data_IF_818071015517
#
_entry.id   IF_818071015517
#
_cell.length_a   1.000
_cell.length_b   1.000
_cell.length_c   1.000
_cell.angle_alpha   90.00
_cell.angle_beta   90.00
_cell.angle_gamma   90.00
#
_symmetry.space_group_name_H-M   'P 1'
#
loop_
_entity.id
_entity.type
_entity.pdbx_description
1 polymer ?
#
# COMPACT_ATOMS: atom_id res chain seq x y z
N UNK A 1 3.53 -12.87 -26.30
CA UNK A 1 3.70 -13.47 -25.34
C UNK A 1 3.18 -14.90 -26.09
N UNK A 2 3.82 -16.00 -24.87
CA UNK A 2 2.98 -17.52 -25.07
C UNK A 2 2.08 -17.38 -23.87
N UNK A 3 1.20 -18.28 -23.82
CA UNK A 3 -0.01 -18.25 -22.71
C UNK A 3 1.10 -18.35 -21.22
N UNK A 4 2.09 -19.12 -21.24
CA UNK A 4 2.90 -19.51 -20.22
C UNK A 4 3.75 -18.54 -19.91
N UNK A 5 4.46 -17.54 -20.42
CA UNK A 5 4.91 -16.06 -19.97
C UNK A 5 4.36 -15.43 -19.38
N UNK A 6 2.58 -15.60 -20.13
CA UNK A 6 1.63 -14.87 -19.18
C UNK A 6 1.11 -15.55 -18.15
N UNK A 7 1.23 -16.68 -17.27
CA UNK A 7 1.17 -16.70 -16.38
C UNK A 7 1.99 -16.44 -15.17
N UNK A 8 3.38 -16.79 -15.91
CA UNK A 8 4.08 -16.48 -15.17
C UNK A 8 4.40 -15.02 -14.53
N UNK A 9 4.41 -14.09 -15.53
CA UNK A 9 4.41 -12.87 -15.08
C UNK A 9 3.26 -12.59 -14.46
N UNK A 10 2.17 -12.88 -14.77
CA UNK A 10 0.76 -12.51 -13.74
C UNK A 10 1.38 -13.60 -12.30
N UNK A 11 1.70 -14.45 -12.22
CA UNK A 11 2.32 -14.95 -10.88
C UNK A 11 3.18 -13.90 -9.97
N UNK A 12 4.28 -13.40 -11.20
CA UNK A 12 5.36 -12.92 -10.59
C UNK A 12 4.71 -11.70 -9.86
N UNK A 13 4.08 -10.87 -10.94
CA UNK A 13 3.28 -10.18 -9.89
C UNK A 13 2.74 -9.65 -8.84
N UNK A 14 2.18 -10.69 -8.81
CA UNK A 14 0.96 -10.94 -7.80
C UNK A 14 2.05 -11.17 -6.56
N UNK A 15 3.07 -12.05 -6.67
CA UNK A 15 3.72 -12.24 -5.72
C UNK A 15 4.36 -11.25 -5.17
N UNK A 16 4.93 -10.33 -5.91
CA UNK A 16 5.62 -8.99 -5.39
C UNK A 16 4.68 -7.91 -4.77
N UNK A 17 3.55 -8.07 -5.15
CA UNK A 17 2.43 -7.36 -4.80
C UNK A 17 1.84 -7.26 -3.27
N UNK A 18 1.65 -8.41 -2.81
CA UNK A 18 1.86 -9.02 -2.32
C UNK A 18 3.01 -9.03 -0.81
N UNK A 19 4.24 -9.37 -1.39
CA UNK A 19 5.18 -8.71 -0.21
C UNK A 19 4.96 -7.23 -0.28
N UNK A 20 5.00 -6.50 -1.01
CA UNK A 20 5.05 -4.83 -1.05
C UNK A 20 3.79 -4.36 -0.28
N UNK A 21 2.61 -5.31 -0.23
CA UNK A 21 1.16 -4.87 0.58
C UNK A 21 1.77 -5.02 1.92
N UNK A 22 2.86 -6.15 2.19
CA UNK A 22 3.04 -6.19 3.84
C UNK A 22 3.75 -5.04 4.48
N UNK A 23 4.98 -4.47 3.57
CA UNK A 23 5.78 -3.49 3.61
C UNK A 23 4.96 -2.35 4.00
N UNK A 24 3.93 -1.87 3.00
CA UNK A 24 2.85 -0.62 3.05
C UNK A 24 2.49 -0.75 4.06
N UNK A 25 1.58 -2.04 4.71
CA UNK A 25 1.01 -2.57 6.04
C UNK A 25 1.45 -2.09 7.04
N UNK A 26 3.08 -2.76 6.99
CA UNK A 26 3.94 -2.04 8.21
C UNK A 26 4.21 -0.64 8.65
N UNK A 27 4.28 0.48 7.08
CA UNK A 27 4.26 1.31 7.06
C UNK A 27 3.18 2.34 7.78
N UNK A 28 2.21 2.11 7.34
CA UNK A 28 0.54 2.25 7.50
C UNK A 28 0.80 2.13 9.06
N UNK A 29 0.82 1.00 9.52
CA UNK A 29 0.79 0.67 11.52
C UNK A 29 1.66 1.32 12.10
N UNK A 30 2.75 1.99 11.37
CA UNK A 30 3.82 2.56 12.20
C UNK A 30 3.51 4.16 12.19
N UNK A 31 2.96 4.63 10.77
CA UNK A 31 2.39 6.24 10.75
C UNK A 31 1.17 6.10 11.57
N UNK A 32 -0.03 5.69 11.71
CA UNK A 32 -0.79 5.63 12.16
C UNK A 32 -0.74 5.79 13.77
N UNK A 33 0.63 4.87 14.28
CA UNK A 33 0.72 4.87 15.26
C UNK A 33 -0.14 4.14 16.15
N UNK A 34 -0.64 2.88 15.25
CA UNK A 34 -1.70 1.72 15.91
C UNK A 34 -0.28 0.81 16.43
N UNK A 35 -1.11 0.71 18.18
CA UNK A 35 -0.27 0.25 19.18
C UNK A 35 0.03 -1.55 19.04
N UNK A 36 1.28 -1.48 19.02
CA UNK A 36 1.76 -2.89 19.09
C UNK A 36 1.09 -4.08 19.79
N UNK A 37 0.55 -3.72 20.71
CA UNK A 37 -0.50 -4.68 21.48
C UNK A 37 -1.48 -4.93 20.59
N UNK A 38 -1.67 -4.92 19.35
CA UNK A 38 -2.56 -5.23 18.52
C UNK A 38 -2.32 -6.46 17.75
N UNK A 39 -2.84 -7.86 17.52
CA UNK A 39 -2.34 -8.89 17.12
C UNK A 39 -1.96 -8.67 15.46
N UNK A 40 -2.98 -7.86 14.91
CA UNK A 40 -2.35 -7.59 13.64
C UNK A 40 -1.31 -6.72 13.15
N UNK A 41 -0.65 -5.76 14.03
CA UNK A 41 0.78 -5.10 14.24
C UNK A 41 1.77 -6.05 13.92
N UNK A 42 1.59 -7.11 15.02
CA UNK A 42 2.44 -7.91 16.28
C UNK A 42 2.79 -8.78 14.95
N UNK A 43 1.89 -9.59 13.99
CA UNK A 43 2.02 -10.25 12.87
C UNK A 43 2.77 -9.39 11.88
N UNK A 44 2.25 -8.75 11.24
CA UNK A 44 3.30 -8.17 10.49
C UNK A 44 4.78 -7.55 10.59
N UNK A 45 4.58 -7.06 12.23
CA UNK A 45 6.21 -6.49 12.73
C UNK A 45 7.02 -7.85 12.83
N UNK A 46 6.34 -8.93 12.65
CA UNK A 46 7.42 -10.41 13.10
C UNK A 46 7.52 -10.80 11.67
N UNK A 47 6.89 -10.68 11.25
CA UNK A 47 6.83 -10.77 9.37
C UNK A 47 7.81 -10.38 8.89
N UNK A 48 8.33 -9.42 8.95
CA UNK A 48 9.02 -8.18 8.39
C UNK A 48 10.03 -8.04 8.94
N UNK A 49 10.40 -8.84 10.26
CA UNK A 49 11.41 -8.24 11.34
C UNK A 49 12.87 -8.84 10.52
N UNK A 50 12.72 -10.10 9.79
CA UNK A 50 14.09 -10.59 9.26
C UNK A 50 14.62 -9.83 8.55
N UNK A 51 13.96 -9.01 7.52
CA UNK A 51 14.35 -8.17 6.95
C UNK A 51 14.81 -6.76 7.17
N UNK A 52 14.08 -6.02 7.83
CA UNK A 52 13.48 -4.96 8.51
C UNK A 52 14.65 -4.61 9.81
N UNK A 53 15.26 -5.30 10.17
CA UNK A 53 15.78 -5.43 11.70
C UNK A 53 17.53 -5.17 11.19
N UNK A 54 17.96 -5.97 10.05
CA UNK A 54 19.06 -5.62 9.91
C UNK A 54 19.24 -4.19 9.34
N UNK A 55 18.26 -4.10 7.85
CA UNK A 55 18.55 -2.89 7.39
C UNK A 55 18.33 -1.26 8.53
N UNK A 56 17.33 -1.71 9.67
CA UNK A 56 17.66 -0.76 10.95
C UNK A 56 19.27 -0.86 11.39
N UNK A 57 19.80 -1.69 11.74
CA UNK A 57 20.64 -1.25 12.30
C UNK A 57 22.20 -1.14 12.32
N UNK A 58 21.89 -1.40 10.44
CA UNK A 58 23.78 -1.05 9.60
C UNK A 58 23.33 0.26 9.14
N UNK A 59 22.07 0.93 8.74
CA UNK A 59 21.81 1.78 8.04
C UNK A 59 21.02 3.37 8.66
N UNK A 60 20.63 3.00 9.72
CA UNK A 60 19.87 4.23 10.44
C UNK A 60 20.07 4.07 12.12
N UNK A 61 21.82 3.49 12.14
CA UNK A 61 21.78 3.32 13.91
C UNK A 61 21.49 4.90 15.15
N UNK A 62 21.26 5.58 14.38
CA UNK A 62 20.94 6.52 15.31
C UNK A 62 19.40 7.10 15.27
N UNK A 63 18.62 7.16 14.19
CA UNK A 63 17.24 7.36 14.02
C UNK A 63 16.54 7.00 14.45
N UNK A 64 16.12 5.73 14.64
CA UNK A 64 15.26 4.40 14.87
C UNK A 64 14.27 4.42 15.93
N UNK A 65 14.51 4.54 17.27
CA UNK A 65 13.40 4.16 17.82
C UNK A 65 11.95 5.22 18.27
N UNK A 66 12.68 6.60 17.43
CA UNK A 66 11.25 7.82 18.58
C UNK A 66 10.81 8.06 16.93
N UNK A 67 11.34 8.04 15.55
CA UNK A 67 10.72 8.40 14.49
C UNK A 67 9.36 8.02 14.24
N UNK A 68 8.51 8.72 13.80
CA UNK A 68 7.19 8.29 13.16
C UNK A 68 6.85 7.71 11.99
N UNK A 69 8.57 7.71 11.11
CA UNK A 69 8.79 7.37 9.78
C UNK A 69 9.44 6.16 10.26
N UNK A 70 9.43 5.08 9.26
CA UNK A 70 10.15 4.11 9.09
C UNK A 70 10.96 3.76 7.92
N UNK A 71 12.07 4.77 8.10
CA UNK A 71 12.74 4.73 6.77
C UNK A 71 13.36 3.60 6.68
N UNK A 72 13.77 2.05 7.13
CA UNK A 72 14.13 1.43 6.80
C UNK A 72 13.04 0.84 5.96
N UNK A 73 11.66 0.89 6.31
CA UNK A 73 10.61 0.35 5.17
C UNK A 73 10.42 1.19 3.83
N UNK A 74 10.94 2.77 4.00
CA UNK A 74 10.80 3.10 2.64
C UNK A 74 12.48 3.20 1.92
N UNK A 75 13.12 2.47 2.30
CA UNK A 75 14.31 1.91 1.58
C UNK A 75 13.93 0.57 1.05
N UNK A 76 13.61 0.46 1.67
CA UNK A 76 13.07 -1.51 1.16
C UNK A 76 11.86 -1.24 0.39
N UNK A 77 11.34 -0.30 0.59
CA UNK A 77 10.00 -0.20 -0.67
C UNK A 77 10.62 0.11 -1.80
N UNK A 78 11.45 0.92 -1.60
CA UNK A 78 11.90 1.68 -3.35
C UNK A 78 13.37 0.72 -3.56
N UNK A 79 13.85 -0.31 -3.16
CA UNK A 79 14.28 -1.29 -3.28
C UNK A 79 13.51 -2.62 -4.06
N UNK A 80 12.32 -2.69 -3.28
CA UNK A 80 11.53 -3.54 -3.90
C UNK A 80 10.69 -3.24 -4.98
N UNK A 81 10.38 -2.11 -5.09
CA UNK A 81 9.68 -1.98 -6.51
C UNK A 81 10.49 -1.83 -7.71
N UNK A 82 12.30 -1.41 -7.47
CA UNK A 82 13.09 -1.50 -8.82
C UNK A 82 13.40 -2.28 -8.58
N UNK A 83 13.78 -3.96 -7.62
CA UNK A 83 13.79 -5.03 -8.42
C UNK A 83 12.76 -5.88 -8.84
N UNK A 84 11.49 -5.30 -8.65
CA UNK A 84 10.45 -6.02 -8.85
C UNK A 84 10.16 -5.35 -10.82
N UNK A 85 10.31 -4.52 -11.28
CA UNK A 85 10.17 -4.17 -12.45
C UNK A 85 11.46 -4.15 -13.22
N UNK A 86 12.54 -4.44 -12.33
CA UNK A 86 14.23 -4.79 -13.16
C UNK A 86 13.47 -6.09 -13.55
N UNK A 87 13.76 -7.12 -12.78
CA UNK A 87 13.16 -8.52 -12.80
C UNK A 87 12.19 -8.92 -14.10
N UNK A 88 10.90 -8.39 -13.98
CA UNK A 88 9.72 -8.25 -14.76
C UNK A 88 10.62 -8.19 -16.19
N UNK A 89 11.12 -7.12 -16.40
CA UNK A 89 11.58 -6.28 -17.64
C UNK A 89 12.45 -7.29 -18.30
N UNK A 90 13.57 -7.80 -17.74
CA UNK A 90 14.39 -9.23 -17.91
C UNK A 90 14.35 -10.43 -17.93
N UNK A 91 12.87 -10.85 -17.37
CA UNK A 91 11.97 -12.08 -17.73
C UNK A 91 11.03 -11.89 -18.54
N UNK A 92 10.70 -10.90 -18.48
CA UNK A 92 8.54 -11.07 -19.59
C UNK A 92 8.89 -10.22 -20.72
N UNK A 93 9.65 -8.61 -20.65
CA UNK A 93 9.95 -8.16 -21.72
C UNK A 93 10.91 -7.83 -22.61
N UNK A 94 11.73 -9.01 -22.22
CA UNK A 94 12.82 -8.79 -23.01
C UNK A 94 14.21 -8.05 -23.04
N UNK A 95 14.06 -7.17 -21.99
CA UNK A 95 15.00 -5.99 -21.82
C UNK A 95 14.27 -4.98 -22.37
N UNK A 96 13.10 -4.88 -23.26
CA UNK A 96 12.84 -3.93 -23.86
C UNK A 96 12.50 -2.44 -23.25
N UNK A 97 12.26 -2.40 -22.03
CA UNK A 97 12.25 -1.09 -21.00
C UNK A 97 13.32 -0.42 -20.38
N UNK A 98 13.64 0.91 -21.03
CA UNK A 98 15.01 1.48 -20.41
C UNK A 98 14.99 1.64 -19.16
N UNK A 99 15.85 2.06 -18.31
CA UNK A 99 16.46 2.06 -17.15
C UNK A 99 15.72 3.70 -16.77
N UNK A 100 15.17 4.52 -17.42
CA UNK A 100 13.94 5.28 -17.15
C UNK A 100 12.95 5.00 -17.04
N UNK A 101 12.06 3.94 -17.98
CA UNK A 101 10.76 3.67 -17.25
C UNK A 101 10.81 2.69 -16.64
N UNK A 102 11.84 1.91 -16.19
CA UNK A 102 11.69 0.76 -15.20
C UNK A 102 11.79 2.18 -13.60
N UNK A 103 12.33 3.31 -13.87
CA UNK A 103 12.42 4.14 -12.48
C UNK A 103 11.24 4.77 -12.50
N UNK A 104 10.17 5.05 -13.88
CA UNK A 104 9.06 5.78 -13.64
C UNK A 104 8.26 5.00 -13.32
N UNK A 105 7.98 3.74 -13.44
CA UNK A 105 6.99 2.77 -13.47
C UNK A 105 7.32 2.40 -11.77
N UNK A 106 8.43 2.62 -11.02
CA UNK A 106 8.42 2.14 -9.77
C UNK A 106 8.03 3.80 -8.98
N UNK A 107 8.06 5.01 -9.01
CA UNK A 107 7.76 5.67 -8.88
C UNK A 107 6.11 5.68 -9.15
N UNK A 108 5.31 5.45 -10.49
CA UNK A 108 4.07 5.47 -10.09
C UNK A 108 3.60 4.40 -9.16
N UNK A 109 3.78 3.68 -9.49
CA UNK A 109 3.45 1.84 -8.73
C UNK A 109 3.58 2.22 -6.94
N UNK A 110 4.57 2.84 -6.64
CA UNK A 110 4.69 3.91 -4.77
C UNK A 110 3.30 4.81 -4.76
N UNK A 111 2.60 5.52 -5.77
CA UNK A 111 1.64 6.23 -5.38
C UNK A 111 -0.07 5.38 -5.55
N UNK A 112 0.36 3.78 -6.53
CA UNK A 112 -0.62 3.11 -6.95
C UNK A 112 -1.55 2.52 -5.42
N UNK A 113 -0.11 1.47 -5.24
CA UNK A 113 -0.30 0.55 -4.48
C UNK A 113 -0.92 1.16 -2.80
N UNK A 114 -0.46 2.60 -2.13
CA UNK A 114 -0.82 3.33 -1.00
C UNK A 114 -2.45 3.53 -1.37
N UNK A 115 -2.71 4.11 -2.42
CA UNK A 115 -4.37 4.15 -2.96
C UNK A 115 -4.92 3.26 -3.31
N UNK A 116 -4.21 1.91 -3.23
CA UNK A 116 -5.36 0.67 -3.42
C UNK A 116 -5.49 0.32 -1.99
N UNK A 117 -4.49 -0.25 -1.03
CA UNK A 117 -4.60 -0.31 0.02
C UNK A 117 -5.73 0.49 0.79
N UNK A 118 -6.04 1.98 0.99
CA UNK A 118 -6.77 2.77 1.17
C UNK A 118 -7.98 2.63 0.55
N UNK A 119 -8.36 2.11 -0.86
CA UNK A 119 -9.38 2.21 -1.39
C UNK A 119 -10.34 0.95 -1.13
N UNK A 120 -9.56 -0.58 -0.45
CA UNK A 120 -9.87 -1.49 -0.05
C UNK A 120 -10.18 -1.46 1.20
N UNK A 121 -9.32 -0.90 2.16
CA UNK A 121 -9.51 -0.46 3.46
C UNK A 121 -10.93 0.20 3.34
N UNK A 122 -11.35 1.23 3.24
CA UNK A 122 -12.45 1.98 3.07
C UNK A 122 -13.93 1.38 2.39
N UNK A 123 -13.80 0.18 1.59
CA UNK A 123 -14.62 0.10 0.64
C UNK A 123 -14.88 -1.73 2.28
N UNK A 124 -13.96 -1.84 2.91
CA UNK A 124 -14.33 -3.04 3.69
C UNK A 124 -15.11 -2.32 5.51
N UNK A 125 -14.31 -0.56 5.56
CA UNK A 125 -15.15 -0.38 6.66
C UNK A 125 -16.54 -0.18 6.73
N UNK A 126 -16.62 0.54 5.23
CA UNK A 126 -18.09 0.36 5.12
C UNK A 126 -18.77 -0.01 4.75
N UNK A 127 -18.49 -1.70 4.60
CA UNK A 127 -19.59 -2.51 4.46
C UNK A 127 -19.62 -3.26 5.87
N UNK A 128 -18.21 -3.26 6.63
CA UNK A 128 -18.88 -3.45 8.02
C UNK A 128 -19.58 -2.43 9.21
N UNK A 129 -19.30 -1.45 8.63
CA UNK A 129 -20.13 -0.52 9.23
C UNK A 129 -21.82 -0.64 8.95
N UNK A 130 -21.92 -1.89 7.55
CA UNK A 130 -23.36 -1.33 7.43
C UNK A 130 -23.95 -3.13 8.29
N UNK A 131 -22.86 -3.79 7.96
CA UNK A 131 -23.46 -4.99 8.70
C UNK A 131 -23.54 -5.25 10.74
N UNK A 132 -22.63 -4.52 10.88
CA UNK A 132 -22.85 -4.69 12.25
C UNK A 132 -21.88 -3.08 12.54
N UNK A 133 -22.83 -2.13 13.44
CA UNK A 133 -21.91 -0.78 13.64
C UNK A 133 -21.15 -0.98 14.61
N UNK A 134 -21.95 -2.17 15.40
CA UNK A 134 -20.98 -1.97 16.87
C UNK A 134 -19.80 -3.48 16.98
N UNK A 135 -19.44 -3.63 15.58
CA UNK A 135 -18.31 -4.22 15.70
C UNK A 135 -16.90 -4.07 16.30
N UNK A 136 -16.42 -4.53 17.39
CA UNK A 136 -15.47 -4.23 18.15
C UNK A 136 -14.10 -5.16 17.85
N UNK A 137 -14.67 -5.84 16.82
CA UNK A 137 -12.81 -6.59 15.83
C UNK A 137 -12.04 -6.10 16.10
N UNK A 138 -10.76 -6.40 16.30
CA UNK A 138 -8.88 -5.78 16.36
C UNK A 138 -9.14 -5.23 15.18
N UNK A 139 -9.53 -6.19 13.80
CA UNK A 139 -9.36 -5.59 12.58
C UNK A 139 -10.52 -4.22 12.22
N UNK A 140 -11.68 -4.10 12.78
CA UNK A 140 -12.11 -2.97 12.33
C UNK A 140 -11.46 -1.61 13.41
N UNK A 141 -11.26 -2.06 14.42
CA UNK A 141 -10.37 -0.74 14.84
C UNK A 141 -9.21 -0.26 13.98
N UNK A 142 -8.45 -1.15 13.33
CA UNK A 142 -7.56 -1.03 12.76
C UNK A 142 -7.88 -0.71 11.34
N UNK A 143 -8.56 -0.86 10.57
CA UNK A 143 -9.26 -0.47 9.52
C UNK A 143 -9.49 1.43 9.76
N UNK A 144 -10.42 1.38 11.00
CA UNK A 144 -10.75 2.91 11.16
C UNK A 144 -9.44 3.75 11.34
N UNK A 145 -8.47 3.17 12.25
CA UNK A 145 -7.32 4.05 11.96
C UNK A 145 -6.85 4.33 11.39
N UNK A 146 -6.55 3.33 9.87
CA UNK A 146 -5.81 3.80 8.93
C UNK A 146 -6.71 4.84 7.90
N UNK A 147 -7.68 4.69 7.86
CA UNK A 147 -8.76 5.25 7.10
C UNK A 147 -9.49 6.47 7.70
N UNK A 148 -9.50 6.78 9.26
CA UNK A 148 -10.22 8.17 9.46
C UNK A 148 -9.36 9.80 9.00
N UNK A 149 -8.18 9.23 9.25
CA UNK A 149 -6.96 10.74 8.88
C UNK A 149 -7.69 11.39 7.52
N UNK A 150 -8.18 10.11 6.53
CA UNK A 150 -8.21 10.66 5.18
C UNK A 150 -10.04 11.22 4.77
N UNK A 151 -10.53 10.24 5.86
CA UNK A 151 -12.18 10.37 5.98
C UNK A 151 -12.56 11.48 6.22
N UNK A 152 -12.26 11.86 7.58
CA UNK A 152 -11.90 13.11 8.56
C UNK A 152 -11.47 14.31 7.77
N UNK A 153 -10.72 14.33 6.72
CA UNK A 153 -10.42 15.40 5.88
C UNK A 153 -11.31 15.79 4.78
N UNK A 154 -11.89 14.84 4.55
CA UNK A 154 -12.78 14.83 3.25
C UNK A 154 -14.25 15.22 4.22
N UNK A 155 -14.56 14.77 5.35
CA UNK A 155 -15.88 15.42 6.06
C UNK A 155 -15.72 16.77 6.29
N UNK A 156 -14.38 17.52 6.43
CA UNK A 156 -14.30 18.91 6.93
C UNK A 156 -14.93 19.76 5.13
N UNK A 157 -14.64 19.19 4.20
CA UNK A 157 -15.06 20.22 2.70
C UNK A 157 -16.52 19.28 2.54
N UNK A 158 -17.19 18.63 2.69
CA UNK A 158 -18.40 18.31 2.64
C UNK A 158 -19.22 18.72 3.65
N UNK A 159 -20.30 19.39 2.78
CA UNK A 159 -21.49 19.16 3.50
C UNK A 159 -22.43 18.36 4.13
N UNK A 160 -22.86 18.01 5.62
CA UNK A 160 -23.52 16.90 6.14
C UNK A 160 -24.78 16.90 5.45
N UNK A 161 -25.14 15.69 4.26
CA UNK A 161 -26.58 15.45 3.77
C UNK A 161 -27.51 14.35 4.53
N UNK A 162 -27.33 15.13 5.58
CA UNK A 162 -28.53 14.20 6.95
C UNK A 162 -28.23 13.25 7.46
N UNK A 163 -28.34 12.21 7.43
CA UNK A 163 -27.71 10.86 8.39
C UNK A 163 -26.46 10.03 7.28
N UNK A 164 -26.35 10.31 6.18
CA UNK A 164 -25.79 9.19 5.45
C UNK A 164 -24.09 10.10 5.23
N UNK A 165 -22.86 9.31 5.85
CA UNK A 165 -21.63 9.72 5.62
C UNK A 165 -21.18 9.22 3.87
N UNK A 166 -21.20 10.65 2.74
CA UNK A 166 -20.29 10.41 1.76
C UNK A 166 -19.63 10.96 1.84
N UNK A 167 -18.75 10.82 2.40
CA UNK A 167 -17.52 10.98 2.69
C UNK A 167 -16.76 9.31 2.07
N UNK A 168 -16.35 8.51 2.50
CA UNK A 168 -16.13 6.93 1.90
C UNK A 168 -16.03 7.32 0.49
N UNK A 169 -17.47 8.03 -0.15
CA UNK A 169 -17.77 7.65 -1.88
C UNK A 169 -16.54 8.58 -2.33
N UNK A 170 -16.63 9.73 -1.60
CA UNK A 170 -15.99 11.06 -2.37
C UNK A 170 -14.21 10.30 -2.54
N UNK A 171 -14.15 9.50 -1.13
CA UNK A 171 -12.63 8.86 -0.47
C UNK A 171 -12.17 8.46 -1.74
N UNK A 172 -12.95 7.27 -2.15
CA UNK A 172 -13.39 6.27 -3.02
C UNK A 172 -13.08 6.65 -4.43
N UNK A 173 -14.01 7.67 -4.80
CA UNK A 173 -13.58 8.57 -6.44
C UNK A 173 -12.03 8.84 -5.98
N UNK A 174 -11.61 10.13 -5.14
CA UNK A 174 -10.25 10.36 -5.15
C UNK A 174 -8.98 9.64 -5.53
N UNK A 175 -9.26 8.43 -4.12
CA UNK A 175 -8.46 7.19 -4.80
C UNK A 175 -8.70 7.12 -6.01
N UNK A 176 -9.19 6.51 -6.59
CA UNK A 176 -8.98 5.89 -7.62
C UNK A 176 -8.74 6.66 -9.13
N UNK A 177 -9.23 8.00 -8.96
CA UNK A 177 -8.77 8.94 -10.08
C UNK A 177 -7.73 9.51 -9.72
N UNK A 178 -6.50 9.50 -8.76
CA UNK A 178 -5.28 9.09 -8.36
C UNK A 178 -4.55 7.94 -9.17
N UNK A 179 -5.27 6.81 -8.87
CA UNK A 179 -4.80 5.56 -9.58
C UNK A 179 -4.62 5.74 -10.79
N UNK A 180 -6.21 5.82 -11.56
CA UNK A 180 -5.88 5.93 -12.95
C UNK A 180 -4.95 6.95 -13.81
N UNK A 181 -4.52 8.19 -13.19
CA UNK A 181 -3.40 9.04 -13.45
C UNK A 181 -2.60 8.77 -13.53
N UNK A 182 -1.61 7.80 -12.34
CA UNK A 182 -0.61 7.06 -11.92
C UNK A 182 -0.30 6.03 -12.86
N UNK A 183 -1.23 5.47 -12.96
CA UNK A 183 -1.74 3.99 -13.86
C UNK A 183 -1.31 4.48 -15.70
N UNK A 184 -1.44 5.53 -15.66
CA UNK A 184 -1.68 6.43 -17.45
C UNK A 184 -0.06 5.92 -18.06
N UNK A 185 0.76 6.17 -16.98
CA UNK A 185 2.20 5.84 -16.99
C UNK A 185 2.38 4.94 -17.29
N UNK A 186 2.15 3.73 -17.01
CA UNK A 186 2.42 2.33 -17.49
C UNK A 186 1.52 1.80 -19.01
N UNK A 187 2.45 0.98 -19.39
CA UNK A 187 2.48 0.86 -20.99
C UNK A 187 1.37 -0.32 -21.11
N UNK A 188 0.63 -0.58 -21.59
CA UNK A 188 -0.79 -1.23 -21.85
C UNK A 188 -0.25 -2.78 -21.37
N UNK A 189 0.63 -3.30 -21.80
CA UNK A 189 1.20 -4.94 -21.15
C UNK A 189 1.27 -4.50 -19.38
N UNK A 190 1.44 -3.89 -19.00
CA UNK A 190 1.90 -4.00 -17.36
C UNK A 190 0.42 -3.82 -16.76
N UNK A 191 -0.59 -3.23 -17.21
CA UNK A 191 -1.93 -2.53 -16.62
C UNK A 191 -2.18 -4.06 -16.10
#
# INVERSE_FOLDING_TARGET
>A
MSSISSVGYFLMANLFSFALFIIWARLFIRYFSVGTFHPFSQSIYTLTAPIIVPIQKNIIRNRGAQSRYDFACLILLVFCELFKFTIMNVLFLSSALSFNDVLMYSIADMVVQPCNILFYAIIIRSLMSWFNPYWQHPFARLLFLVTEPLLRTIRKVLPNVGMIDLSPIVAILMLKSIEIVASGFFPVLLR
#
